data_IF_046325834219
#
_entry.id   IF_046325834219
#
_cell.length_a   1.000
_cell.length_b   1.000
_cell.length_c   1.000
_cell.angle_alpha   90.00
_cell.angle_beta   90.00
_cell.angle_gamma   90.00
#
_symmetry.space_group_name_H-M   'P 1'
#
loop_
_entity.id
_entity.type
_entity.pdbx_description
1 polymer ?
#
# COMPACT_ATOMS: atom_id res chain seq x y z
N UNK A 1 4.50 23.89 -6.12
CA UNK A 1 3.89 23.10 -6.57
C UNK A 1 2.63 23.37 -7.30
N UNK A 2 2.80 22.43 -8.15
CA UNK A 2 1.29 22.22 -9.29
C UNK A 2 0.34 21.76 -8.67
N UNK A 3 -0.98 22.38 -9.04
CA UNK A 3 -2.20 22.17 -8.42
C UNK A 3 -2.90 20.42 -8.09
N UNK A 4 -2.43 19.86 -9.34
CA UNK A 4 -2.08 18.12 -9.17
C UNK A 4 -1.76 17.55 -7.85
N UNK A 5 -0.44 18.40 -7.73
CA UNK A 5 0.54 17.44 -6.45
C UNK A 5 -0.29 17.86 -5.29
N UNK A 6 -0.58 19.28 -5.17
CA UNK A 6 -1.86 19.46 -4.04
C UNK A 6 -2.71 18.88 -3.88
N UNK A 7 -3.61 18.29 -5.10
CA UNK A 7 -4.94 17.58 -4.74
C UNK A 7 -4.94 16.51 -3.84
N UNK A 8 -3.14 15.89 -4.79
CA UNK A 8 -2.72 14.43 -4.24
C UNK A 8 -2.59 14.28 -2.90
N UNK A 9 -1.77 15.65 -2.08
CA UNK A 9 -1.12 15.51 -0.92
C UNK A 9 -2.43 15.60 0.08
N UNK A 10 -3.52 16.63 -0.40
CA UNK A 10 -4.76 16.25 0.29
C UNK A 10 -5.54 15.12 0.18
N UNK A 11 -5.37 14.38 -0.94
CA UNK A 11 -6.52 12.94 -1.05
C UNK A 11 -5.12 12.25 0.25
N UNK A 12 -3.87 12.27 0.09
CA UNK A 12 -3.24 10.96 0.92
C UNK A 12 -3.31 11.17 2.43
N UNK A 13 -3.48 13.14 2.43
CA UNK A 13 -3.38 13.70 4.19
C UNK A 13 -4.47 13.12 4.68
N UNK A 14 -5.64 12.84 3.48
CA UNK A 14 -6.91 12.92 4.40
C UNK A 14 -6.85 11.54 4.64
N UNK A 15 -6.70 10.43 3.84
CA UNK A 15 -6.56 8.75 4.42
C UNK A 15 -4.95 8.16 5.51
N UNK A 16 -3.97 9.23 5.21
CA UNK A 16 -3.11 8.85 6.30
C UNK A 16 -2.50 10.00 7.26
N UNK A 17 -3.28 10.19 8.20
CA UNK A 17 -3.06 11.23 9.12
C UNK A 17 -1.21 11.63 9.09
N UNK A 18 -1.15 12.77 9.03
CA UNK A 18 0.45 13.30 9.12
C UNK A 18 1.45 13.06 8.09
N UNK A 19 0.69 12.52 7.15
CA UNK A 19 1.70 12.44 5.47
C UNK A 19 1.56 14.43 5.19
N UNK A 20 2.40 14.69 5.06
CA UNK A 20 2.60 16.22 4.30
C UNK A 20 3.50 16.24 3.32
N UNK A 21 3.80 15.24 2.39
CA UNK A 21 4.83 15.22 1.78
C UNK A 21 6.17 15.29 1.78
N UNK A 22 7.01 15.40 0.91
CA UNK A 22 8.20 15.05 1.00
C UNK A 22 9.28 16.44 0.27
N UNK A 23 8.43 17.62 0.66
CA UNK A 23 8.87 19.15 1.03
C UNK A 23 10.32 19.34 1.30
N UNK A 24 10.48 18.75 2.78
CA UNK A 24 11.78 19.09 3.44
C UNK A 24 12.10 17.78 4.47
N UNK A 25 13.14 17.90 4.89
CA UNK A 25 13.46 16.71 5.51
C UNK A 25 13.11 16.05 6.19
N UNK A 26 12.19 16.96 7.20
CA UNK A 26 11.36 16.49 8.61
C UNK A 26 10.52 15.95 7.89
N UNK A 27 9.55 16.28 6.86
CA UNK A 27 8.44 15.96 6.11
C UNK A 27 8.96 14.85 5.58
N UNK A 28 9.67 14.05 5.01
CA UNK A 28 9.93 13.49 4.32
C UNK A 28 9.87 12.01 5.07
N UNK A 29 10.81 12.17 6.70
CA UNK A 29 11.10 10.99 6.84
C UNK A 29 9.62 10.81 7.78
N UNK A 30 8.95 12.01 8.12
CA UNK A 30 7.88 11.46 9.00
C UNK A 30 6.69 11.05 7.90
N UNK A 31 6.72 11.51 6.98
CA UNK A 31 5.32 11.14 5.60
C UNK A 31 5.82 9.88 5.36
N UNK A 32 7.16 9.56 5.61
CA UNK A 32 7.56 8.16 4.33
C UNK A 32 7.29 7.13 6.01
N UNK A 33 7.55 7.45 7.02
CA UNK A 33 7.25 6.42 8.36
C UNK A 33 5.42 6.30 8.15
N UNK A 34 5.00 7.25 8.14
CA UNK A 34 3.17 7.15 8.39
C UNK A 34 2.70 6.72 6.98
N UNK A 35 3.52 6.72 5.86
CA UNK A 35 2.54 6.15 4.84
C UNK A 35 2.84 4.70 4.60
N UNK A 36 4.11 4.08 5.44
CA UNK A 36 4.05 2.78 5.36
C UNK A 36 3.07 1.95 6.71
N UNK A 37 3.74 2.75 7.78
CA UNK A 37 2.36 2.30 9.08
C UNK A 37 1.48 2.55 8.82
N UNK A 38 0.44 2.99 7.90
CA UNK A 38 -1.22 3.22 7.79
C UNK A 38 -1.59 1.87 6.66
N UNK A 39 -0.48 1.97 5.56
CA UNK A 39 -0.67 1.26 4.62
C UNK A 39 -1.05 -0.23 5.02
N UNK A 40 0.45 -0.57 6.15
CA UNK A 40 0.64 -2.18 6.72
C UNK A 40 -0.57 -2.58 7.44
N UNK A 41 -0.92 -1.46 8.45
CA UNK A 41 -2.11 -1.61 9.26
C UNK A 41 -3.69 -1.66 8.08
N UNK A 42 -3.49 -0.82 6.91
CA UNK A 42 -5.08 -1.45 6.56
C UNK A 42 -4.26 -2.66 5.61
N UNK A 43 -3.74 -3.37 5.49
CA UNK A 43 -3.84 -4.58 4.59
C UNK A 43 -3.52 -5.60 5.60
N UNK A 44 -2.92 -5.37 7.21
CA UNK A 44 -3.20 -6.04 8.21
C UNK A 44 -4.76 -6.17 8.71
N UNK A 45 -5.38 -5.53 9.09
CA UNK A 45 -7.27 -5.08 8.47
C UNK A 45 -7.83 -5.75 7.81
N UNK A 46 -7.44 -6.05 6.29
CA UNK A 46 -7.77 -6.99 5.19
C UNK A 46 -7.42 -8.46 5.35
N UNK A 47 -6.43 -8.72 5.41
CA UNK A 47 -5.86 -10.18 6.14
C UNK A 47 -7.03 -10.26 7.39
N UNK A 48 -7.32 -9.77 8.03
CA UNK A 48 -8.43 -10.00 9.15
C UNK A 48 -9.75 -10.59 9.18
N UNK A 49 -10.08 -9.81 7.80
CA UNK A 49 -11.48 -9.57 6.89
C UNK A 49 -11.21 -11.10 6.74
N UNK A 50 -10.66 -11.32 6.05
CA UNK A 50 -9.99 -12.51 4.89
C UNK A 50 -9.86 -13.72 6.10
N UNK A 51 -9.57 -13.83 7.02
CA UNK A 51 -9.52 -14.85 8.16
C UNK A 51 -11.12 -14.74 8.68
N UNK A 52 -11.79 -13.98 8.97
CA UNK A 52 -13.29 -14.20 9.56
C UNK A 52 -13.41 -14.45 8.72
N UNK A 53 -13.76 -14.89 7.16
CA UNK A 53 -14.74 -15.04 6.20
C UNK A 53 -13.85 -16.44 6.25
N UNK A 54 -12.96 -17.01 6.51
CA UNK A 54 -12.66 -18.94 6.60
C UNK A 54 -12.85 -18.97 7.21
N UNK A 55 -13.06 -18.64 8.66
CA UNK A 55 -13.92 -19.51 9.84
C UNK A 55 -15.41 -19.59 9.47
N UNK A 56 -15.90 -18.63 8.15
CA UNK A 56 -17.55 -19.07 7.72
C UNK A 56 -17.27 -20.18 6.79
N UNK A 57 -16.18 -20.59 5.94
CA UNK A 57 -15.66 -21.38 4.76
C UNK A 57 -15.39 -23.05 5.94
N UNK A 58 -14.73 -23.20 6.71
CA UNK A 58 -14.70 -24.05 8.17
C UNK A 58 -15.79 -24.39 8.46
N UNK A 59 -16.94 -23.73 8.56
CA UNK A 59 -18.04 -24.23 9.31
C UNK A 59 -18.88 -24.35 8.27
N UNK A 60 -18.89 -24.47 7.04
CA UNK A 60 -19.75 -24.89 6.18
C UNK A 60 -19.25 -25.96 5.32
N UNK A 61 -17.83 -26.67 6.03
CA UNK A 61 -17.17 -27.05 5.43
C UNK A 61 -16.68 -27.53 3.82
N UNK A 62 -16.13 -26.39 2.98
CA UNK A 62 -15.95 -25.80 1.93
C UNK A 62 -14.14 -26.12 2.01
N UNK A 63 -14.00 -27.17 1.91
CA UNK A 63 -12.14 -27.28 2.12
C UNK A 63 -11.44 -26.67 1.21
N UNK A 64 -11.84 -26.59 -0.35
CA UNK A 64 -11.38 -25.90 -1.62
C UNK A 64 -11.46 -24.87 -1.86
N UNK A 65 -12.58 -24.00 -1.37
CA UNK A 65 -12.94 -22.28 -1.39
C UNK A 65 -11.59 -22.22 -0.33
N UNK A 66 -11.65 -22.43 1.02
CA UNK A 66 -10.44 -22.63 2.08
C UNK A 66 -9.29 -22.10 1.60
N UNK A 67 -9.01 -23.33 0.93
CA UNK A 67 -7.59 -23.02 0.32
C UNK A 67 -7.17 -21.89 -0.71
N UNK A 68 -7.62 -21.77 -1.43
CA UNK A 68 -7.90 -20.74 -2.75
C UNK A 68 -7.95 -19.52 -1.48
N UNK A 69 -8.70 -19.09 -0.18
CA UNK A 69 -8.44 -18.03 0.22
C UNK A 69 -7.10 -17.95 1.26
N UNK A 70 -6.89 -19.23 1.73
CA UNK A 70 -5.25 -18.90 2.28
C UNK A 70 -4.36 -18.69 2.08
N UNK A 71 -3.94 -19.10 0.22
CA UNK A 71 -3.62 -18.72 -0.63
C UNK A 71 -3.51 -17.39 -0.56
N UNK A 72 -4.29 -16.54 -0.84
CA UNK A 72 -4.89 -15.16 -0.84
C UNK A 72 -4.23 -14.22 0.51
N UNK A 73 -4.66 -14.73 1.26
CA UNK A 73 -4.13 -14.02 2.72
C UNK A 73 -3.08 -13.93 2.80
N UNK A 74 -2.06 -15.29 2.49
CA UNK A 74 -0.69 -15.27 2.65
C UNK A 74 0.14 -14.22 1.74
N UNK A 75 -0.37 -13.87 0.51
CA UNK A 75 -0.45 -13.32 -0.43
C UNK A 75 -0.56 -11.60 0.28
N UNK A 76 -1.22 -11.34 0.89
CA UNK A 76 -1.45 -9.94 1.49
C UNK A 76 -0.43 -10.27 2.89
N UNK A 77 0.11 -11.59 3.76
CA UNK A 77 0.69 -10.98 4.55
C UNK A 77 2.45 -10.58 4.33
N UNK A 78 2.70 -11.79 3.03
CA UNK A 78 3.48 -11.07 2.55
C UNK A 78 4.18 -9.92 1.86
N UNK A 79 3.03 -8.78 1.19
CA UNK A 79 2.60 -7.66 0.54
C UNK A 79 2.81 -6.86 2.11
N UNK A 80 2.08 -6.78 3.26
CA UNK A 80 2.00 -6.06 4.39
C UNK A 80 3.96 -6.38 4.96
N UNK A 81 4.45 -6.79 5.02
CA UNK A 81 6.07 -6.84 5.21
C UNK A 81 6.84 -6.78 3.94
N UNK A 82 6.51 -6.44 3.18
CA UNK A 82 6.80 -5.75 1.46
C UNK A 82 6.74 -3.82 2.06
N UNK A 83 5.79 -3.58 2.57
CA UNK A 83 5.23 -1.93 2.73
C UNK A 83 6.06 -1.50 3.66
N UNK A 84 6.19 -2.83 4.91
CA UNK A 84 6.26 -2.15 6.11
C UNK A 84 8.28 -1.98 6.30
N UNK A 85 8.76 -2.99 5.47
CA UNK A 85 9.77 -3.20 5.71
C UNK A 85 11.12 -2.86 4.51
N UNK A 86 10.60 -2.27 3.28
CA UNK A 86 10.68 -2.27 1.94
C UNK A 86 11.92 -1.01 2.01
N UNK A 87 12.02 0.00 2.76
CA UNK A 87 12.70 0.82 2.92
C UNK A 87 14.30 1.22 3.41
N UNK A 88 15.00 -0.04 3.87
CA UNK A 88 16.28 0.12 4.34
C UNK A 88 17.63 0.00 3.87
N UNK A 89 17.08 -0.20 2.38
CA UNK A 89 17.78 0.79 1.39
C UNK A 89 17.85 2.10 0.41
N UNK A 90 16.81 2.70 0.71
CA UNK A 90 15.75 3.95 0.54
C UNK A 90 16.15 5.05 1.74
N UNK A 91 16.96 4.99 2.65
CA UNK A 91 17.10 5.94 3.70
C UNK A 91 17.70 7.27 3.79
N UNK A 92 19.13 6.71 2.37
CA UNK A 92 19.59 8.34 1.88
C UNK A 92 19.04 9.18 1.28
N UNK A 93 18.13 8.90 0.14
CA UNK A 93 16.88 9.33 -0.54
C UNK A 93 16.16 10.13 0.56
N UNK A 94 15.31 9.78 1.73
CA UNK A 94 14.06 10.58 2.70
C UNK A 94 15.58 11.23 3.25
N UNK A 95 16.58 11.31 3.35
CA UNK A 95 17.59 12.02 4.59
C UNK A 95 18.45 13.17 3.67
N UNK A 96 18.58 13.24 2.73
CA UNK A 96 19.00 14.55 1.44
C UNK A 96 18.84 15.00 1.04
N UNK A 97 19.15 16.55 1.21
CA UNK A 97 18.25 18.14 0.89
C UNK A 97 18.82 18.50 -0.68
N UNK A 98 19.27 17.68 -1.49
CA UNK A 98 19.56 18.53 -2.60
C UNK A 98 18.28 17.62 -4.05
N UNK A 99 17.25 16.95 -3.38
CA UNK A 99 16.51 16.09 -4.42
C UNK A 99 15.14 17.50 -4.98
N UNK A 100 15.44 17.27 -6.34
CA UNK A 100 14.66 18.55 -7.01
C UNK A 100 13.16 17.78 -6.66
N UNK A 101 12.29 19.12 -7.04
CA UNK A 101 11.10 19.05 -6.82
C UNK A 101 10.02 18.04 -7.42
N UNK A 102 10.71 18.34 -8.62
CA UNK A 102 10.06 17.32 -9.77
C UNK A 102 10.03 15.53 -9.49
N UNK A 103 11.56 14.93 -9.47
CA UNK A 103 11.62 14.38 -8.74
C UNK A 103 10.69 13.88 -6.97
N UNK A 104 10.39 14.90 -6.33
CA UNK A 104 9.61 14.48 -5.17
C UNK A 104 7.82 14.20 -5.48
N UNK A 105 7.65 15.10 -6.47
CA UNK A 105 6.58 14.97 -7.04
C UNK A 105 6.44 13.60 -7.87
N UNK A 106 7.16 12.46 -8.51
CA UNK A 106 6.96 11.76 -8.47
C UNK A 106 6.86 10.60 -8.08
N UNK A 107 7.86 10.82 -6.49
CA UNK A 107 7.39 9.30 -5.34
C UNK A 107 6.13 10.26 -4.80
N UNK A 108 5.54 11.21 -4.97
CA UNK A 108 4.12 11.53 -4.61
C UNK A 108 3.03 10.73 -5.57
N UNK A 109 3.38 10.51 -6.74
CA UNK A 109 2.96 9.88 -7.69
C UNK A 109 2.26 8.20 -7.54
N UNK A 110 3.57 7.82 -7.37
CA UNK A 110 4.10 5.76 -6.40
C UNK A 110 2.85 6.02 -5.50
N UNK A 111 2.95 6.85 -4.32
CA UNK A 111 2.16 6.54 -3.25
C UNK A 111 0.86 7.25 -3.33
N UNK A 112 0.26 7.94 -4.52
CA UNK A 112 -0.89 8.32 -4.52
C UNK A 112 -1.45 6.30 -4.95
N UNK A 113 -1.27 5.87 -6.27
CA UNK A 113 -1.24 4.58 -6.67
C UNK A 113 -1.22 3.57 -5.94
N UNK A 114 -0.81 3.30 -5.22
CA UNK A 114 -0.36 2.58 -4.06
C UNK A 114 -1.49 2.48 -3.00
N UNK A 115 -1.53 3.64 -2.32
CA UNK A 115 -2.83 4.26 -1.14
C UNK A 115 -4.18 3.81 -2.13
N UNK A 116 -4.24 3.73 -3.33
CA UNK A 116 -5.55 3.97 -4.18
C UNK A 116 -5.89 2.13 -3.81
N UNK A 117 -4.79 1.29 -4.12
CA UNK A 117 -4.74 -0.11 -4.60
C UNK A 117 -4.78 -0.59 -2.95
N UNK A 118 -4.17 0.09 -2.04
CA UNK A 118 -4.65 -0.89 -0.98
C UNK A 118 -6.22 -0.12 -0.62
N UNK A 119 -6.68 0.74 -0.38
CA UNK A 119 -8.17 1.43 -0.65
C UNK A 119 -8.69 0.45 -1.32
N UNK A 120 -8.46 -0.51 -2.64
CA UNK A 120 -9.59 -1.23 -2.85
C UNK A 120 -9.61 -2.24 -2.63
N UNK A 121 -8.46 -2.82 -2.23
CA UNK A 121 -8.09 -4.15 -1.31
C UNK A 121 -9.14 -3.96 0.18
N UNK A 122 -9.06 -3.30 0.89
CA UNK A 122 -9.37 -2.78 2.46
C UNK A 122 -11.23 -3.27 2.00
N UNK A 123 -11.83 -2.17 1.42
CA UNK A 123 -13.14 -2.22 1.02
C UNK A 123 -13.79 -3.79 0.39
N UNK A 124 -12.49 -4.32 -0.53
CA UNK A 124 -13.37 -5.05 -1.63
C UNK A 124 -13.15 -6.71 -0.28
N UNK A 125 -12.33 -6.10 0.95
CA UNK A 125 -12.59 -7.31 2.03
C UNK A 125 -13.41 -7.78 3.16
N UNK A 126 -14.02 -6.11 2.70
CA UNK A 126 -15.36 -5.83 3.83
C UNK A 126 -16.41 -6.04 3.39
N UNK A 127 -16.83 -5.68 2.33
CA UNK A 127 -18.24 -5.40 1.13
C UNK A 127 -18.30 -7.14 0.45
N UNK A 128 -17.28 -7.68 0.52
CA UNK A 128 -17.73 -9.19 -0.28
C UNK A 128 -18.89 -9.43 -1.69
N UNK A 129 -18.81 -8.43 -2.57
CA UNK A 129 -19.43 -8.02 -3.63
C UNK A 129 -19.83 -9.91 -4.29
N UNK A 130 -19.14 -10.38 -4.66
CA UNK A 130 -18.98 -11.92 -4.76
C UNK A 130 -17.92 -12.21 -4.62
N UNK A 131 -17.83 -13.88 -3.82
CA UNK A 131 -16.41 -14.33 -3.54
C UNK A 131 -15.49 -14.18 -4.52
N UNK A 132 -15.58 -15.01 -5.87
CA UNK A 132 -15.09 -14.72 -7.19
C UNK A 132 -14.69 -13.38 -7.63
N UNK A 133 -15.50 -12.14 -7.55
CA UNK A 133 -14.95 -10.96 -7.65
C UNK A 133 -13.87 -10.27 -7.04
N UNK A 134 -13.94 -10.96 -5.76
CA UNK A 134 -13.52 -9.83 -4.40
C UNK A 134 -11.90 -10.77 -4.41
N UNK A 135 -12.21 -12.26 -4.70
CA UNK A 135 -10.71 -12.43 -5.03
C UNK A 135 -9.59 -11.87 -5.96
N UNK A 136 -10.59 -11.93 -7.37
CA UNK A 136 -9.81 -11.38 -9.11
C UNK A 136 -9.19 -10.24 -8.26
N UNK A 137 -9.83 -9.09 -7.59
CA UNK A 137 -9.99 -7.86 -7.56
C UNK A 137 -8.67 -7.49 -6.34
N UNK A 138 -9.00 -8.40 -5.20
CA UNK A 138 -7.03 -8.10 -4.43
C UNK A 138 -6.29 -8.74 -4.92
N UNK A 139 -6.24 -10.06 -5.59
CA UNK A 139 -5.28 -10.30 -6.59
C UNK A 139 -4.70 -9.43 -7.48
N UNK A 140 -5.42 -8.59 -8.00
CA UNK A 140 -4.98 -8.24 -9.62
C UNK A 140 -4.45 -6.79 -8.66
N UNK A 141 -5.08 -6.04 -7.46
CA UNK A 141 -4.28 -5.16 -7.15
C UNK A 141 -2.94 -5.20 -5.78
N UNK A 142 -2.98 -6.80 -5.40
CA UNK A 142 -1.38 -7.41 -5.03
C UNK A 142 -0.07 -7.21 -6.08
N UNK A 143 -0.66 -7.29 -7.12
CA UNK A 143 0.11 -7.65 -8.38
C UNK A 143 0.75 -6.33 -8.65
N UNK A 144 -0.70 -5.31 -8.84
CA UNK A 144 -0.49 -4.16 -8.76
C UNK A 144 0.82 -3.07 -7.83
N UNK A 145 0.36 -2.91 -6.84
CA UNK A 145 1.51 -2.84 -5.73
C UNK A 145 2.64 -3.48 -5.68
N UNK A 146 2.99 -4.56 -6.24
CA UNK A 146 4.23 -5.25 -6.19
C UNK A 146 4.74 -4.41 -7.09
N UNK A 147 3.95 -4.17 -8.08
CA UNK A 147 5.01 -3.56 -9.62
C UNK A 147 5.35 -2.11 -9.26
N UNK A 148 4.16 -1.36 -8.65
CA UNK A 148 4.60 0.07 -8.45
C UNK A 148 5.75 -0.22 -7.17
N UNK A 149 5.42 -0.71 -6.34
CA UNK A 149 6.57 -0.57 -5.20
C UNK A 149 8.04 -0.94 -5.38
N UNK A 150 8.05 -2.07 -6.51
CA UNK A 150 9.44 -2.23 -7.15
C UNK A 150 9.46 -0.77 -8.08
N UNK A 151 8.80 -0.08 -8.76
CA UNK A 151 9.45 1.25 -9.96
C UNK A 151 9.61 2.06 -8.97
N UNK A 152 8.84 2.27 -8.09
CA UNK A 152 9.34 2.87 -6.50
C UNK A 152 10.63 3.10 -6.03
N UNK A 153 10.93 1.89 -5.75
CA UNK A 153 12.50 1.72 -5.76
C UNK A 153 13.73 1.73 -6.12
N UNK A 154 13.25 1.25 -7.38
CA UNK A 154 14.11 1.54 -8.70
C UNK A 154 14.31 3.39 -8.73
N UNK A 155 13.23 4.14 -8.44
CA UNK A 155 13.35 5.05 -9.15
C UNK A 155 14.35 5.91 -7.80
N UNK A 156 13.74 5.41 -6.89
CA UNK A 156 14.21 6.11 -5.56
C UNK A 156 16.08 5.72 -5.38
N UNK A 157 16.61 4.67 -6.12
CA UNK A 157 18.16 4.10 -5.31
C UNK A 157 18.70 5.14 -6.64
N UNK A 158 17.83 5.10 -7.91
CA UNK A 158 18.95 6.12 -9.25
C UNK A 158 19.66 7.29 -8.55
N UNK A 159 18.78 7.83 -7.35
CA UNK A 159 19.07 8.98 -6.53
C UNK A 159 20.40 8.88 -5.61
N UNK A 160 21.22 7.72 -5.84
CA UNK A 160 22.54 7.81 -4.87
C UNK A 160 23.49 8.82 -5.20
#
# INVERSE_FOLDING_TARGET
MSNRNKNILDKIGALIPGYTGYSNRADKRKSEKKFRDQNALLLEKSEKNIIEFQKILISSNDLNKLNEWEDLRKQLNTMTSLVKYSNYGESSFFSENQIKEDELDKVLLFDEEIVDRIQIIFKASENKLSEELTKILISNCLKEIDRILSNRSDFIKEFK
#
